data_IF_463308486349
#
_entry.id   IF_463308486349
#
_cell.length_a   1.000
_cell.length_b   1.000
_cell.length_c   1.000
_cell.angle_alpha   90.00
_cell.angle_beta   90.00
_cell.angle_gamma   90.00
#
_symmetry.space_group_name_H-M   'P 1'
#
loop_
_entity.id
_entity.type
_entity.pdbx_description
1 polymer ?
#
# COMPACT_ATOMS: atom_id res chain seq x y z
N UNK A 1 -2.47 20.52 11.10
CA UNK A 1 -2.79 19.07 10.59
C UNK A 1 -2.99 19.39 9.43
N UNK A 2 -2.26 18.86 7.85
CA UNK A 2 -3.03 18.70 6.67
C UNK A 2 -4.05 17.93 6.39
N UNK A 3 -4.82 18.43 5.54
CA UNK A 3 -6.20 17.93 5.07
C UNK A 3 -5.37 16.53 4.30
N UNK A 4 -5.63 15.35 4.70
CA UNK A 4 -4.86 14.44 4.24
C UNK A 4 -6.57 13.71 3.17
N UNK A 5 -6.31 14.07 2.09
CA UNK A 5 -7.14 13.49 0.61
C UNK A 5 -7.21 12.43 1.03
N UNK A 6 -7.72 11.37 1.18
CA UNK A 6 -8.30 9.86 1.65
C UNK A 6 -7.89 9.33 0.01
N UNK A 7 -8.86 9.95 -0.61
CA UNK A 7 -9.30 9.52 -2.30
C UNK A 7 -8.18 9.16 -2.77
N UNK A 8 -7.30 10.38 -2.99
CA UNK A 8 -6.16 10.69 -3.80
C UNK A 8 -4.90 9.76 -3.14
N UNK A 9 -4.96 9.00 -2.00
CA UNK A 9 -4.31 8.35 -1.09
C UNK A 9 -4.56 7.01 -2.12
N UNK A 10 -5.82 6.67 -1.30
CA UNK A 10 -6.55 5.04 -2.11
C UNK A 10 -6.26 4.98 -3.71
N UNK A 11 -6.50 6.38 -4.17
CA UNK A 11 -6.12 5.75 -5.97
C UNK A 11 -4.58 5.60 -5.93
N UNK A 12 -3.48 6.30 -5.42
CA UNK A 12 -2.27 5.95 -5.35
C UNK A 12 -1.79 4.86 -5.07
N UNK A 13 -2.43 4.02 -3.64
CA UNK A 13 -2.60 2.77 -3.76
C UNK A 13 -3.22 1.68 -4.45
N UNK A 14 -4.36 1.82 -5.05
CA UNK A 14 -4.94 1.06 -6.31
C UNK A 14 -4.08 1.00 -7.37
N UNK A 15 -3.51 2.51 -7.60
CA UNK A 15 -2.55 2.26 -8.74
C UNK A 15 -1.65 1.37 -8.51
N UNK A 16 -0.92 1.46 -7.96
CA UNK A 16 0.25 0.45 -6.97
C UNK A 16 0.26 -0.64 -6.91
N UNK A 17 -0.57 -1.15 -6.90
CA UNK A 17 -1.69 -2.58 -6.69
C UNK A 17 -1.71 -2.96 -8.48
N UNK A 18 -1.80 -1.98 -8.95
CA UNK A 18 -2.34 -2.89 -10.81
C UNK A 18 -0.82 -2.74 -11.16
N UNK A 19 0.04 -1.85 -10.50
CA UNK A 19 1.30 -1.95 -11.44
C UNK A 19 2.08 -3.06 -10.68
N UNK A 20 1.50 -3.68 -9.59
CA UNK A 20 2.24 -4.85 -9.65
C UNK A 20 2.03 -5.91 -10.71
N UNK A 21 3.48 -6.45 -11.01
CA UNK A 21 3.34 -7.84 -11.94
C UNK A 21 3.66 -8.96 -11.05
N UNK A 22 2.93 -9.63 -10.79
CA UNK A 22 3.41 -10.86 -10.17
C UNK A 22 4.13 -11.64 -11.26
N UNK A 23 4.91 -11.77 -11.82
CA UNK A 23 5.99 -12.30 -12.83
C UNK A 23 7.29 -11.89 -12.65
N UNK A 24 7.52 -10.14 -12.02
CA UNK A 24 8.70 -9.64 -11.98
C UNK A 24 8.80 -9.95 -10.04
N UNK A 25 7.33 -9.37 -9.45
CA UNK A 25 7.32 -9.68 -8.05
C UNK A 25 7.37 -10.64 -7.43
N UNK A 26 7.83 -12.13 -7.38
CA UNK A 26 7.41 -13.66 -7.47
C UNK A 26 7.54 -13.91 -5.68
N UNK A 27 7.77 -12.16 -5.11
CA UNK A 27 7.74 -12.41 -3.26
C UNK A 27 6.69 -11.22 -2.78
N UNK A 28 5.31 -12.09 -1.82
CA UNK A 28 4.67 -10.61 -0.98
C UNK A 28 5.58 -9.61 -0.34
N UNK A 29 6.31 -9.76 -0.42
CA UNK A 29 7.27 -8.86 0.67
C UNK A 29 7.95 -7.54 -1.04
N UNK A 30 8.66 -8.73 -2.16
CA UNK A 30 9.20 -7.55 -3.02
C UNK A 30 7.69 -6.94 -3.00
N UNK A 31 6.33 -7.34 -3.83
CA UNK A 31 5.63 -6.46 -4.38
C UNK A 31 5.33 -5.72 -2.71
N UNK A 32 5.01 -5.75 -1.96
CA UNK A 32 5.26 -4.98 -0.59
C UNK A 32 6.25 -3.49 -0.51
N UNK A 33 6.98 -3.77 -0.45
CA UNK A 33 8.27 -2.95 -0.83
C UNK A 33 7.92 -2.02 -2.23
N UNK A 34 7.60 -2.72 -3.35
CA UNK A 34 7.41 -1.75 -4.84
C UNK A 34 6.37 -1.18 -4.46
N UNK A 35 5.04 -1.75 -3.37
CA UNK A 35 4.34 -0.85 -3.54
C UNK A 35 4.44 0.36 -2.90
N UNK A 36 4.76 0.19 -1.88
CA UNK A 36 4.71 1.74 -1.01
C UNK A 36 6.13 2.36 -2.02
N UNK A 37 7.31 1.74 -2.48
CA UNK A 37 8.17 3.03 -3.00
C UNK A 37 7.28 3.80 -4.31
N UNK A 38 6.38 3.36 -4.95
CA UNK A 38 5.39 3.43 -6.05
C UNK A 38 4.58 4.74 -5.30
N UNK A 39 4.02 4.47 -4.56
CA UNK A 39 3.24 5.53 -3.28
C UNK A 39 4.11 6.46 -3.03
N UNK A 40 5.22 5.97 -2.55
CA UNK A 40 6.11 7.52 -2.16
C UNK A 40 6.72 7.74 -3.14
N UNK A 41 6.86 7.58 -4.58
CA UNK A 41 7.53 8.19 -5.73
C UNK A 41 5.93 9.23 -6.23
N UNK A 42 4.83 9.00 -5.80
CA UNK A 42 3.94 9.56 -6.28
C UNK A 42 4.02 11.03 -5.69
N UNK A 43 4.35 11.76 -7.08
CA UNK A 43 4.17 13.51 -6.86
C UNK A 43 2.94 14.38 -6.61
N UNK A 44 2.19 13.62 -6.70
CA UNK A 44 0.82 14.17 -6.39
C UNK A 44 0.51 13.96 -4.50
N UNK A 45 0.78 13.19 -4.06
CA UNK A 45 0.97 13.16 -2.61
C UNK A 45 1.96 13.69 -2.31
N UNK A 46 1.37 14.30 -0.68
CA UNK A 46 2.16 14.95 0.01
C UNK A 46 2.92 14.27 1.17
N UNK A 47 3.77 14.94 1.74
CA UNK A 47 4.30 14.13 3.23
C UNK A 47 3.74 12.97 3.74
N UNK A 48 2.62 13.99 4.80
CA UNK A 48 1.65 13.47 4.94
C UNK A 48 0.56 12.20 4.73
N UNK A 49 0.35 12.88 3.75
CA UNK A 49 -0.68 11.97 2.80
C UNK A 49 0.43 10.04 2.63
N UNK A 50 1.88 10.67 2.29
CA UNK A 50 2.71 9.35 1.95
C UNK A 50 3.04 8.89 3.27
N UNK A 51 3.01 9.24 4.64
CA UNK A 51 3.03 8.71 5.72
C UNK A 51 1.53 8.10 5.66
N UNK A 52 0.42 8.67 5.83
CA UNK A 52 -0.76 7.82 5.67
C UNK A 52 -1.03 6.56 5.32
N UNK A 53 -0.69 6.64 3.64
CA UNK A 53 -0.47 5.45 3.19
C UNK A 53 -0.11 3.97 3.92
N UNK A 54 1.19 4.66 4.23
CA UNK A 54 2.12 3.03 4.74
C UNK A 54 1.39 2.88 6.21
N UNK A 55 0.71 3.97 6.92
CA UNK A 55 -0.30 3.12 7.95
C UNK A 55 -1.50 2.52 7.62
N UNK A 56 -2.09 3.18 6.58
CA UNK A 56 -3.16 2.09 6.36
C UNK A 56 -2.92 0.53 5.11
N UNK A 57 -1.17 0.94 5.03
CA UNK A 57 -1.09 -0.58 4.39
C UNK A 57 -0.62 -1.69 5.38
N UNK A 58 0.04 -0.89 6.36
CA UNK A 58 0.51 -1.71 7.29
C UNK A 58 -0.49 -2.39 8.39
N UNK A 59 -1.75 -1.44 8.01
CA UNK A 59 -3.42 -1.86 9.16
C UNK A 59 -3.75 -3.07 8.77
N UNK A 60 -3.81 -2.96 7.22
CA UNK A 60 -4.46 -3.99 6.36
C UNK A 60 -3.48 -5.48 6.15
N UNK A 61 -2.49 -5.21 6.34
CA UNK A 61 -1.68 -6.62 6.34
C UNK A 61 -2.13 -6.97 7.46
N UNK A 62 -1.90 -6.12 8.79
CA UNK A 62 -2.12 -6.81 9.97
C UNK A 62 -3.23 -7.43 10.15
N UNK A 63 -4.22 -6.54 10.00
CA UNK A 63 -5.89 -7.52 9.95
C UNK A 63 -5.85 -8.37 8.81
N UNK A 64 -4.57 -8.85 8.03
CA UNK A 64 -4.80 -10.41 6.66
C UNK A 64 -3.96 -11.15 7.34
N UNK A 65 -3.00 -10.61 8.47
CA UNK A 65 -2.63 -11.98 9.56
C UNK A 65 -3.27 -12.12 10.90
N UNK A 66 -3.49 -11.36 11.76
CA UNK A 66 -4.69 -12.02 12.45
C UNK A 66 -6.08 -12.59 12.28
N UNK A 67 -6.41 -12.65 10.90
CA UNK A 67 -7.17 -14.01 10.70
C UNK A 67 -6.26 -15.46 10.73
N UNK A 68 -7.12 -16.13 11.23
CA UNK A 68 -6.76 -17.59 11.55
C UNK A 68 -6.61 -18.24 10.49
N UNK A 69 -6.06 -18.56 10.01
CA UNK A 69 -6.01 -19.90 9.03
C UNK A 69 -7.08 -20.77 9.09
N UNK A 70 -7.99 -20.52 8.14
CA UNK A 70 -9.14 -21.42 8.15
C UNK A 70 -7.80 -22.54 7.68
N UNK A 71 -8.21 -23.66 7.64
CA UNK A 71 -7.57 -24.72 7.38
C UNK A 71 -9.12 -25.33 6.65
N UNK A 72 -8.69 -25.87 5.51
CA UNK A 72 -9.33 -26.35 4.70
C UNK A 72 -8.50 -27.23 3.44
#
# INVERSE_FOLDING_TARGET
MATIRQEIVKAAINRAYALVDPNIQNNLEKQHVFRIQTVLADKSLTKDEKSYAIVIKRFILKKNFDAPNNLQ
#
